data_IF_340609176749
#
_entry.id   IF_340609176749
#
_cell.length_a   1.000
_cell.length_b   1.000
_cell.length_c   1.000
_cell.angle_alpha   90.00
_cell.angle_beta   90.00
_cell.angle_gamma   90.00
#
_symmetry.space_group_name_H-M   'P 1'
#
loop_
_entity.id
_entity.type
_entity.pdbx_description
1 polymer ?
#
# COMPACT_ATOMS: atom_id res chain seq x y z
N UNK A 1 -33.05 20.08 -7.17
CA UNK A 1 -33.24 18.70 -6.39
C UNK A 1 -31.78 18.24 -6.42
N UNK A 2 -31.33 17.73 -5.01
CA UNK A 2 -30.72 16.44 -5.05
C UNK A 2 -30.67 15.18 -5.38
N UNK A 3 -30.95 14.44 -6.82
CA UNK A 3 -31.33 13.40 -7.01
C UNK A 3 -30.89 12.61 -6.11
N UNK A 4 -31.54 11.55 -5.41
CA UNK A 4 -30.86 10.37 -4.19
C UNK A 4 -29.96 9.28 -4.23
N UNK A 5 -29.34 9.92 -4.00
CA UNK A 5 -27.90 9.24 -4.47
C UNK A 5 -27.78 7.53 -3.92
N UNK A 6 -28.76 7.10 -2.93
CA UNK A 6 -29.32 5.47 -2.81
C UNK A 6 -30.76 5.43 -3.01
N UNK A 7 -30.44 3.87 -3.81
CA UNK A 7 -31.69 3.61 -3.92
C UNK A 7 -31.79 1.73 -3.46
N UNK A 8 -33.54 1.43 -3.85
CA UNK A 8 -33.03 0.04 -3.29
C UNK A 8 -33.44 -0.66 -4.57
N UNK A 9 -32.12 -1.43 -5.15
CA UNK A 9 -32.70 -2.01 -6.53
C UNK A 9 -32.89 -3.44 -6.36
N UNK A 10 -33.92 -4.28 -7.21
CA UNK A 10 -33.83 -5.60 -7.57
C UNK A 10 -32.40 -6.40 -8.16
N UNK A 11 -32.07 -7.03 -7.75
CA UNK A 11 -30.93 -7.77 -8.61
C UNK A 11 -31.09 -7.94 -10.37
N UNK A 12 -31.91 -7.95 -10.60
CA UNK A 12 -32.49 -7.88 -12.05
C UNK A 12 -31.95 -5.96 -12.53
N UNK A 13 -32.69 -5.41 -12.02
CA UNK A 13 -32.57 -4.28 -12.58
C UNK A 13 -30.76 -3.59 -12.63
N UNK A 14 -30.32 -4.26 -11.22
CA UNK A 14 -28.53 -3.66 -10.81
C UNK A 14 -28.43 -4.39 -11.90
N UNK A 15 -28.14 -6.16 -12.36
CA UNK A 15 -27.80 -6.65 -13.57
C UNK A 15 -27.59 -6.25 -14.82
N UNK A 16 -28.62 -5.53 -14.98
CA UNK A 16 -29.32 -4.60 -16.23
C UNK A 16 -28.38 -3.31 -16.55
N UNK A 17 -28.15 -2.83 -15.66
CA UNK A 17 -26.76 -1.84 -16.42
C UNK A 17 -25.96 -2.78 -16.75
N UNK A 18 -25.16 -1.67 -17.40
CA UNK A 18 -23.64 -1.12 -18.27
C UNK A 18 -22.34 -1.69 -17.29
N UNK A 19 -22.60 -2.38 -16.21
CA UNK A 19 -21.96 -2.44 -15.30
C UNK A 19 -20.09 -2.56 -16.01
N UNK A 20 -19.19 -2.24 -15.25
CA UNK A 20 -17.93 -1.92 -15.98
C UNK A 20 -17.10 -2.62 -14.64
N UNK A 21 -16.34 -3.45 -14.57
CA UNK A 21 -15.18 -4.29 -13.57
C UNK A 21 -14.09 -3.03 -14.02
N UNK A 22 -13.95 -1.73 -13.26
CA UNK A 22 -12.34 -1.01 -13.67
C UNK A 22 -11.10 -1.64 -13.82
N UNK A 23 -10.01 -1.44 -13.96
CA UNK A 23 -8.59 -1.91 -13.18
C UNK A 23 -8.20 -1.32 -12.62
N UNK A 24 -8.64 -0.95 -11.51
CA UNK A 24 -8.13 -0.48 -10.00
C UNK A 24 -8.68 -1.46 -9.28
N UNK A 25 -10.00 -2.05 -9.37
CA UNK A 25 -10.72 -3.30 -8.62
C UNK A 25 -9.89 -4.40 -8.25
N UNK A 26 -9.94 -4.87 -7.13
CA UNK A 26 -9.19 -5.81 -6.45
C UNK A 26 -9.74 -7.53 -7.49
N UNK A 27 -8.63 -8.10 -7.85
CA UNK A 27 -8.98 -9.37 -8.70
C UNK A 27 -9.87 -10.06 -7.57
N UNK A 28 -10.81 -10.60 -8.28
CA UNK A 28 -12.20 -12.19 -7.91
C UNK A 28 -11.41 -12.88 -6.72
N UNK A 29 -11.57 -12.69 -5.37
CA UNK A 29 -10.84 -13.26 -4.24
C UNK A 29 -11.93 -14.42 -3.42
N UNK A 30 -13.02 -14.02 -4.36
CA UNK A 30 -13.82 -14.89 -3.22
C UNK A 30 -13.70 -17.08 -3.46
N UNK A 31 -13.65 -17.33 -2.61
CA UNK A 31 -13.43 -19.01 -2.61
C UNK A 31 -14.73 -19.60 -2.24
N UNK A 32 -14.68 -20.89 -2.82
CA UNK A 32 -15.75 -21.91 -2.16
C UNK A 32 -16.15 -21.47 -1.54
N UNK A 33 -15.38 -21.08 -0.09
CA UNK A 33 -16.12 -21.05 1.22
C UNK A 33 -17.29 -19.87 1.19
N UNK A 34 -16.58 -18.46 0.75
CA UNK A 34 -17.73 -17.41 0.62
C UNK A 34 -18.88 -17.47 -0.49
N UNK A 35 -18.26 -18.28 -1.27
CA UNK A 35 -20.01 -19.00 -2.35
C UNK A 35 -20.78 -19.61 -1.54
N UNK A 36 -20.53 -20.70 -0.65
CA UNK A 36 -20.97 -21.62 -0.54
C UNK A 36 -22.04 -20.44 0.98
N UNK A 37 -21.57 -20.01 1.41
CA UNK A 37 -21.69 -18.95 2.82
C UNK A 37 -23.31 -17.90 1.97
N UNK A 38 -22.43 -17.04 0.76
CA UNK A 38 -23.74 -16.44 -0.16
C UNK A 38 -24.94 -17.79 -0.61
N UNK A 39 -24.64 -18.95 -1.08
CA UNK A 39 -25.63 -19.66 -1.65
C UNK A 39 -26.87 -19.72 -0.21
N UNK A 40 -26.28 -20.77 0.90
CA UNK A 40 -26.53 -21.28 2.04
C UNK A 40 -27.67 -19.94 2.70
N UNK A 41 -27.11 -18.66 2.54
CA UNK A 41 -27.94 -18.00 2.99
C UNK A 41 -29.16 -17.37 2.03
N UNK A 42 -29.21 -17.26 0.69
CA UNK A 42 -30.26 -17.27 -0.17
C UNK A 42 -31.24 -18.57 0.12
N UNK A 43 -30.41 -20.06 0.10
CA UNK A 43 -31.49 -20.69 -0.05
C UNK A 43 -32.19 -20.55 1.28
N UNK A 44 -31.93 -20.29 2.34
CA UNK A 44 -32.44 -20.23 3.96
C UNK A 44 -33.74 -19.09 3.65
N UNK A 45 -33.27 -18.14 3.16
CA UNK A 45 -34.64 -17.32 2.74
C UNK A 45 -35.42 -17.03 1.57
N UNK A 46 -34.78 -17.98 0.46
CA UNK A 46 -35.75 -19.04 -0.40
C UNK A 46 -36.85 -19.82 -0.10
N UNK A 47 -36.05 -20.70 0.82
CA UNK A 47 -37.14 -21.82 1.82
C UNK A 47 -37.80 -21.29 3.09
N UNK A 48 -37.67 -19.98 3.35
CA UNK A 48 -38.49 -19.53 4.23
C UNK A 48 -39.78 -18.83 3.82
N UNK A 49 -39.19 -18.52 2.43
CA UNK A 49 -40.49 -17.50 1.77
C UNK A 49 -40.35 -16.16 2.21
N UNK A 50 -39.25 -15.71 2.19
CA UNK A 50 -39.37 -14.36 2.69
C UNK A 50 -39.57 -13.11 1.59
N UNK A 51 -40.19 -12.22 1.92
CA UNK A 51 -41.11 -11.28 0.56
C UNK A 51 -39.66 -10.20 0.01
N UNK A 52 -38.33 -9.85 0.93
CA UNK A 52 -37.68 -9.30 1.03
C UNK A 52 -36.08 -9.54 1.49
N UNK A 53 -35.61 -9.93 0.45
CA UNK A 53 -34.15 -10.08 1.17
C UNK A 53 -32.87 -9.43 0.27
N UNK A 54 -32.09 -8.54 1.39
CA UNK A 54 -31.22 -7.48 0.82
C UNK A 54 -29.69 -8.16 1.26
N UNK A 55 -29.10 -8.56 -0.12
CA UNK A 55 -27.89 -9.01 0.18
C UNK A 55 -26.59 -8.16 -0.03
N UNK A 56 -26.86 -7.04 0.42
CA UNK A 56 -26.00 -5.54 0.97
C UNK A 56 -25.97 -4.43 -0.08
N UNK A 57 -24.54 -3.72 -0.22
CA UNK A 57 -25.00 -2.71 -1.04
C UNK A 57 -23.87 -2.85 -1.75
N UNK A 58 -24.19 -2.09 -3.23
CA UNK A 58 -23.23 -2.10 -4.21
C UNK A 58 -22.98 -0.42 -4.35
N UNK A 59 -21.56 0.05 -4.57
CA UNK A 59 -21.01 1.64 -5.09
C UNK A 59 -20.74 1.39 -6.21
N UNK A 60 -21.69 2.45 -6.84
CA UNK A 60 -21.30 2.68 -8.60
C UNK A 60 -20.41 4.24 -9.05
N UNK A 61 -19.53 4.01 -9.46
CA UNK A 61 -19.20 5.46 -10.10
C UNK A 61 -19.72 5.30 -11.25
N UNK A 62 -20.61 6.70 -11.86
CA UNK A 62 -21.03 6.53 -13.29
C UNK A 62 -19.95 7.61 -14.27
N UNK A 63 -19.89 6.77 -15.44
CA UNK A 63 -18.86 7.40 -16.07
C UNK A 63 -19.46 7.59 -17.19
N UNK A 64 -20.04 8.34 -17.90
CA UNK A 64 -20.56 8.96 -18.71
C UNK A 64 -21.55 7.64 -18.92
N UNK A 65 -21.80 6.59 -19.92
CA UNK A 65 -22.69 5.53 -19.80
C UNK A 65 -22.24 4.56 -18.91
N UNK A 66 -21.20 4.27 -19.02
CA UNK A 66 -20.84 3.09 -17.98
C UNK A 66 -20.77 3.48 -16.75
N UNK A 67 -21.32 2.21 -15.60
CA UNK A 67 -21.16 2.26 -14.15
C UNK A 67 -20.30 1.01 -13.65
N UNK A 68 -18.92 1.80 -13.47
CA UNK A 68 -17.80 1.21 -12.64
C UNK A 68 -18.35 0.74 -10.95
N UNK A 69 -18.07 -0.28 -11.31
CA UNK A 69 -18.41 -1.09 -10.12
C UNK A 69 -17.09 -0.74 -8.56
N UNK A 70 -17.47 0.20 -7.51
CA UNK A 70 -16.65 0.91 -6.49
C UNK A 70 -16.34 -0.48 -5.25
N UNK A 71 -17.87 -0.87 -5.11
CA UNK A 71 -17.84 -1.83 -4.13
C UNK A 71 -18.97 -3.07 -4.50
N UNK A 72 -18.97 -4.16 -4.03
CA UNK A 72 -20.10 -4.74 -4.39
C UNK A 72 -19.63 -6.32 -5.54
N UNK A 73 -18.28 -5.72 -5.77
CA UNK A 73 -17.63 -6.63 -7.33
C UNK A 73 -17.90 -8.22 -6.78
N UNK A 74 -17.29 -8.83 -5.85
CA UNK A 74 -17.38 -10.33 -5.61
C UNK A 74 -18.55 -10.89 -5.77
N UNK A 75 -19.51 -9.87 -4.44
CA UNK A 75 -20.99 -10.57 -5.08
C UNK A 75 -21.65 -10.39 -6.33
N UNK A 76 -21.26 -9.35 -7.02
CA UNK A 76 -22.03 -9.20 -8.26
C UNK A 76 -21.88 -10.55 -9.23
N UNK A 77 -20.01 -10.26 -9.59
CA UNK A 77 -19.71 -11.67 -10.01
C UNK A 77 -19.90 -13.18 -9.48
N UNK A 78 -20.43 -13.26 -8.04
CA UNK A 78 -20.78 -14.43 -7.61
C UNK A 78 -22.41 -14.64 -7.87
N UNK A 79 -23.26 -14.12 -8.18
CA UNK A 79 -24.21 -13.07 -8.34
C UNK A 79 -24.69 -13.81 -9.76
N UNK A 80 -23.63 -13.07 -10.37
CA UNK A 80 -23.54 -13.78 -11.92
C UNK A 80 -23.46 -15.20 -12.46
N UNK A 81 -22.49 -15.65 -12.07
CA UNK A 81 -21.87 -16.85 -11.91
C UNK A 81 -22.91 -17.63 -11.85
N UNK A 82 -23.38 -17.78 -10.65
CA UNK A 82 -25.27 -18.13 -10.27
C UNK A 82 -26.02 -18.16 -11.54
N UNK A 83 -26.41 -16.75 -11.24
CA UNK A 83 -27.22 -16.87 -12.44
C UNK A 83 -27.12 -17.09 -14.04
N UNK A 84 -25.83 -17.11 -14.39
CA UNK A 84 -25.52 -18.31 -15.55
C UNK A 84 -25.49 -19.59 -15.52
N UNK A 85 -25.42 -20.29 -14.44
CA UNK A 85 -25.58 -21.71 -13.89
C UNK A 85 -27.41 -21.88 -13.85
N UNK A 86 -27.70 -21.10 -13.90
CA UNK A 86 -29.71 -21.26 -13.53
C UNK A 86 -29.88 -20.80 -15.06
N UNK A 87 -28.70 -20.71 -15.82
CA UNK A 87 -29.71 -20.29 -17.62
C UNK A 87 -29.62 -18.51 -17.75
N UNK A 88 -29.18 -17.48 -16.89
CA UNK A 88 -29.59 -16.45 -17.41
C UNK A 88 -27.74 -15.36 -17.92
N UNK A 89 -27.93 -14.98 -18.98
CA UNK A 89 -26.85 -14.73 -18.99
C UNK A 89 -26.91 -12.82 -18.47
N UNK A 90 -25.42 -12.19 -18.43
CA UNK A 90 -25.58 -10.65 -18.25
C UNK A 90 -24.04 -10.08 -18.87
N UNK A 91 -23.80 -8.43 -18.78
CA UNK A 91 -22.83 -7.91 -19.44
C UNK A 91 -21.51 -8.47 -18.66
N UNK A 92 -21.76 -8.77 -17.26
CA UNK A 92 -20.32 -8.38 -16.35
C UNK A 92 -19.57 -9.89 -16.29
N UNK A 93 -20.36 -10.87 -17.03
CA UNK A 93 -19.79 -11.60 -17.06
C UNK A 93 -18.67 -12.00 -18.51
N UNK A 94 -18.84 -11.34 -19.57
CA UNK A 94 -18.80 -10.95 -21.00
C UNK A 94 -17.38 -10.39 -20.75
N UNK A 95 -16.78 -9.57 -19.61
CA UNK A 95 -15.68 -8.91 -19.45
C UNK A 95 -14.62 -9.74 -19.77
N UNK A 96 -13.43 -9.32 -20.14
CA UNK A 96 -12.04 -10.11 -19.62
C UNK A 96 -11.46 -10.15 -18.76
N UNK A 97 -11.14 -11.25 -17.78
CA UNK A 97 -10.60 -11.18 -16.63
C UNK A 97 -8.93 -11.10 -16.60
N UNK A 98 -8.39 -10.08 -16.58
CA UNK A 98 -7.33 -10.06 -16.68
C UNK A 98 -6.34 -10.81 -16.02
N UNK A 99 -6.52 -10.80 -14.75
CA UNK A 99 -5.73 -11.39 -13.31
C UNK A 99 -6.59 -12.82 -13.21
N UNK A 100 -4.95 -13.75 -13.22
CA UNK A 100 -4.84 -15.51 -12.98
C UNK A 100 -5.58 -15.92 -11.85
N UNK A 101 -5.15 -14.89 -10.56
CA UNK A 101 -6.39 -15.54 -9.29
C UNK A 101 -7.56 -15.15 -10.03
N UNK A 102 -8.46 -13.87 -10.45
CA UNK A 102 -9.80 -14.14 -10.50
C UNK A 102 -10.04 -15.08 -11.84
N UNK A 103 -9.09 -15.70 -12.69
CA UNK A 103 -9.60 -16.56 -13.67
C UNK A 103 -9.65 -17.89 -12.87
N UNK A 104 -8.61 -18.46 -11.93
CA UNK A 104 -9.21 -19.18 -11.44
C UNK A 104 -10.20 -19.79 -10.07
N UNK A 105 -10.17 -18.96 -9.98
CA UNK A 105 -11.24 -18.47 -8.44
C UNK A 105 -12.95 -18.07 -9.35
N UNK A 106 -12.99 -17.86 -10.47
CA UNK A 106 -14.17 -17.96 -11.14
C UNK A 106 -14.40 -19.39 -12.16
N UNK A 107 -13.62 -19.99 -12.50
CA UNK A 107 -13.80 -21.46 -12.96
C UNK A 107 -13.98 -22.32 -11.66
N UNK A 108 -13.15 -22.11 -10.43
CA UNK A 108 -13.60 -23.37 -9.60
C UNK A 108 -14.63 -22.87 -8.80
N UNK A 109 -15.24 -21.62 -8.81
CA UNK A 109 -16.49 -21.42 -8.17
C UNK A 109 -17.91 -21.74 -8.83
N UNK A 110 -17.08 -21.40 -10.14
CA UNK A 110 -18.45 -21.51 -11.13
C UNK A 110 -18.65 -23.38 -11.41
N UNK A 111 -17.72 -23.95 -11.39
CA UNK A 111 -17.93 -25.37 -10.97
C UNK A 111 -18.69 -25.74 -9.99
N UNK A 112 -18.24 -25.23 -8.39
CA UNK A 112 -18.88 -25.30 -7.03
C UNK A 112 -20.57 -25.36 -7.67
N UNK A 113 -20.44 -24.11 -7.93
CA UNK A 113 -22.37 -23.43 -8.37
C UNK A 113 -23.16 -24.60 -9.36
N UNK A 114 -22.47 -24.85 -10.00
CA UNK A 114 -23.03 -25.83 -10.77
C UNK A 114 -23.24 -26.95 -10.36
N UNK A 115 -22.44 -27.53 -9.37
CA UNK A 115 -22.70 -28.85 -8.97
C UNK A 115 -23.43 -28.89 -7.35
N UNK A 116 -23.75 -27.82 -6.92
CA UNK A 116 -24.45 -27.53 -6.00
C UNK A 116 -26.11 -27.83 -6.27
N UNK A 117 -26.83 -28.61 -4.83
CA UNK A 117 -28.24 -28.85 -5.16
C UNK A 117 -29.34 -28.11 -4.83
N UNK A 118 -29.72 -27.30 -5.68
CA UNK A 118 -31.06 -26.42 -6.19
C UNK A 118 -32.12 -27.10 -6.31
N UNK A 119 -32.89 -27.59 -5.25
CA UNK A 119 -34.58 -28.06 -5.11
C UNK A 119 -35.88 -27.61 -6.04
N UNK A 120 -35.53 -26.82 -6.38
CA UNK A 120 -36.51 -25.31 -7.45
C UNK A 120 -35.92 -24.66 -8.04
N UNK A 121 -34.94 -25.14 -9.35
CA UNK A 121 -34.13 -23.95 -10.19
C UNK A 121 -35.06 -22.68 -10.60
N UNK A 122 -35.86 -22.96 -11.16
CA UNK A 122 -36.87 -21.98 -11.86
C UNK A 122 -37.38 -21.15 -10.85
N UNK A 123 -37.70 -21.34 -9.39
CA UNK A 123 -38.78 -20.84 -8.69
C UNK A 123 -37.54 -20.04 -7.87
N UNK A 124 -36.44 -20.66 -7.74
CA UNK A 124 -35.41 -19.99 -7.15
C UNK A 124 -34.51 -18.67 -8.20
N UNK A 125 -34.68 -19.20 -9.36
CA UNK A 125 -33.58 -17.86 -10.11
C UNK A 125 -34.91 -16.84 -10.22
N UNK A 126 -36.16 -16.89 -10.05
CA UNK A 126 -37.30 -16.38 -10.18
C UNK A 126 -37.14 -15.19 -8.78
N UNK A 127 -36.95 -15.81 -7.54
CA UNK A 127 -36.63 -15.33 -6.24
C UNK A 127 -35.48 -14.33 -6.15
N UNK A 128 -34.56 -14.97 -6.67
CA UNK A 128 -33.10 -14.16 -6.98
C UNK A 128 -33.85 -12.34 -7.73
N UNK A 129 -34.21 -12.55 -8.83
CA UNK A 129 -34.08 -11.63 -9.56
C UNK A 129 -35.02 -10.51 -9.63
N UNK A 130 -36.34 -11.27 -8.71
CA UNK A 130 -37.46 -10.07 -8.76
C UNK A 130 -37.56 -10.04 -7.30
N UNK A 131 -36.98 -10.59 -6.05
CA UNK A 131 -37.44 -10.32 -4.22
C UNK A 131 -36.49 -10.38 -3.74
N UNK A 132 -35.12 -10.87 -4.41
CA UNK A 132 -33.68 -9.96 -3.76
C UNK A 132 -33.32 -8.67 -4.17
N UNK A 133 -32.91 -7.93 -3.15
CA UNK A 133 -32.62 -6.53 -3.69
C UNK A 133 -31.27 -6.19 -2.97
N UNK A 134 -30.64 -4.98 -3.47
CA UNK A 134 -29.28 -4.39 -3.26
C UNK A 134 -29.68 -2.83 -2.47
N UNK A 135 -28.70 -2.61 -2.10
CA UNK A 135 -28.71 -0.82 -1.46
C UNK A 135 -27.72 -0.58 -2.35
N UNK A 136 -28.31 0.62 -3.51
CA UNK A 136 -27.35 0.67 -4.58
C UNK A 136 -27.57 2.04 -4.73
N UNK A 137 -25.98 2.94 -4.88
CA UNK A 137 -25.31 4.18 -4.31
C UNK A 137 -25.01 4.23 -5.57
N UNK A 138 -25.28 5.19 -6.39
CA UNK A 138 -24.50 5.89 -7.53
C UNK A 138 -24.16 7.68 -6.98
N UNK A 139 -22.36 7.25 -7.51
CA UNK A 139 -21.88 8.80 -7.38
C UNK A 139 -21.22 9.19 -8.91
N UNK A 140 -21.50 10.31 -9.01
CA UNK A 140 -20.57 10.98 -9.92
C UNK A 140 -19.32 11.18 -9.70
N UNK A 141 -18.82 11.53 -8.77
CA UNK A 141 -17.50 11.61 -8.34
C UNK A 141 -16.73 10.49 -7.52
N UNK A 142 -15.54 10.10 -8.28
CA UNK A 142 -15.26 8.79 -7.88
C UNK A 142 -13.99 8.85 -6.71
N UNK A 143 -13.60 10.09 -6.37
CA UNK A 143 -13.07 10.59 -4.87
C UNK A 143 -14.32 10.10 -4.14
N UNK A 144 -15.26 10.77 -4.12
CA UNK A 144 -16.65 11.13 -3.25
C UNK A 144 -17.14 9.06 -2.82
N UNK A 145 -17.23 8.35 -3.62
CA UNK A 145 -17.72 7.13 -3.80
C UNK A 145 -16.58 6.40 -3.56
N UNK A 146 -15.50 6.03 -2.98
CA UNK A 146 -14.64 5.62 -2.61
C UNK A 146 -14.58 6.22 -0.65
N UNK A 147 -14.59 7.51 -1.05
CA UNK A 147 -14.68 8.08 0.93
C UNK A 147 -16.14 7.53 1.08
N UNK A 148 -17.40 7.19 0.53
CA UNK A 148 -18.55 6.37 0.70
C UNK A 148 -18.41 5.05 1.10
N UNK A 149 -17.60 4.26 -0.10
CA UNK A 149 -17.58 2.86 0.65
C UNK A 149 -16.48 3.06 1.54
N UNK A 150 -15.18 3.65 2.04
CA UNK A 150 -14.66 3.14 2.96
C UNK A 150 -15.53 3.93 4.75
N UNK A 151 -16.69 4.80 4.71
CA UNK A 151 -16.97 5.17 5.75
C UNK A 151 -18.23 3.51 6.12
N UNK A 152 -18.57 3.29 4.93
CA UNK A 152 -19.72 1.99 5.33
C UNK A 152 -19.08 0.60 5.63
N UNK A 153 -17.53 0.33 5.17
CA UNK A 153 -17.08 -0.85 5.68
C UNK A 153 -16.71 -0.72 7.13
N UNK A 154 -17.15 -0.55 8.07
CA UNK A 154 -16.86 -1.06 9.44
C UNK A 154 -17.17 -2.13 9.72
N UNK A 155 -17.67 -3.28 8.77
CA UNK A 155 -18.01 -4.21 9.08
C UNK A 155 -17.19 -5.28 8.06
N UNK A 156 -16.71 -4.97 6.89
CA UNK A 156 -15.76 -5.76 6.02
C UNK A 156 -14.37 -5.64 5.82
N UNK A 157 -13.65 -6.10 5.38
CA UNK A 157 -12.22 -5.94 4.97
C UNK A 157 -12.29 -4.53 4.63
N UNK A 158 -11.74 -3.54 4.94
CA UNK A 158 -11.33 -2.38 3.89
C UNK A 158 -10.64 -1.95 3.15
N UNK A 159 -11.00 -1.02 2.28
CA UNK A 159 -10.01 -0.95 1.26
C UNK A 159 -8.78 -0.19 1.57
N UNK A 160 -7.72 -0.94 1.45
CA UNK A 160 -6.14 -0.15 1.73
C UNK A 160 -6.24 1.43 1.39
N UNK A 161 -5.66 1.63 1.84
CA UNK A 161 -5.31 3.43 1.42
C UNK A 161 -4.38 3.55 0.01
N UNK A 162 -3.83 2.78 0.44
CA UNK A 162 -3.21 2.23 -1.30
C UNK A 162 -3.54 1.78 -2.31
N UNK A 163 -5.04 1.34 -2.57
CA UNK A 163 -6.23 0.82 -3.70
C UNK A 163 -6.52 1.86 -4.02
N UNK A 164 -6.75 3.04 -3.05
CA UNK A 164 -7.35 4.53 -3.58
C UNK A 164 -6.43 5.45 -4.59
N UNK A 165 -5.15 5.34 -4.06
CA UNK A 165 -3.85 5.92 -4.90
C UNK A 165 -4.06 5.11 -6.24
N UNK A 166 -3.95 3.94 -5.80
CA UNK A 166 -4.00 3.24 -7.58
C UNK A 166 -5.01 3.49 -8.41
N UNK A 167 -6.23 3.57 -7.93
CA UNK A 167 -7.42 4.20 -8.48
C UNK A 167 -7.03 5.54 -8.99
N UNK A 168 -6.79 6.46 -8.61
CA UNK A 168 -6.23 7.85 -8.94
C UNK A 168 -5.20 8.16 -9.88
N UNK A 169 -4.51 7.41 -9.56
CA UNK A 169 -2.91 7.25 -10.88
C UNK A 169 -3.60 6.40 -12.08
N UNK A 170 -4.45 5.43 -12.15
CA UNK A 170 -4.53 4.94 -13.23
C UNK A 170 -5.67 5.92 -14.28
N UNK A 171 -6.44 6.68 -13.33
CA UNK A 171 -7.48 7.46 -13.85
C UNK A 171 -6.53 8.54 -14.58
N UNK A 172 -5.43 9.57 -14.48
CA UNK A 172 -4.23 9.57 -14.83
C UNK A 172 -3.72 9.05 -16.49
N UNK A 173 -4.06 7.85 -16.18
CA UNK A 173 -3.20 7.53 -17.67
C UNK A 173 -4.46 7.00 -18.47
N UNK A 174 -5.79 7.57 -18.14
CA UNK A 174 -6.47 7.06 -19.20
C UNK A 174 -6.16 7.84 -20.86
N UNK A 175 -4.62 8.00 -21.34
CA UNK A 175 -4.64 8.50 -22.72
C UNK A 175 -3.76 7.54 -22.96
N UNK A 176 -3.11 6.47 -21.99
CA UNK A 176 -2.06 5.85 -22.16
C UNK A 176 -2.32 4.52 -23.09
N UNK A 177 -1.36 4.26 -23.43
CA UNK A 177 -1.76 2.83 -24.27
C UNK A 177 -1.76 1.57 -23.02
N UNK A 178 -2.91 0.88 -23.24
CA UNK A 178 -3.50 -0.15 -22.49
C UNK A 178 -2.56 -1.22 -22.02
N UNK A 179 -1.00 -1.76 -22.77
CA UNK A 179 -0.21 -2.69 -22.10
C UNK A 179 0.66 -1.85 -21.03
N UNK A 180 0.99 -0.56 -20.93
CA UNK A 180 1.15 0.05 -19.86
C UNK A 180 0.66 0.31 -18.55
N UNK A 181 -0.98 0.72 -18.97
CA UNK A 181 -1.82 0.68 -17.67
C UNK A 181 -1.85 -0.66 -17.26
N UNK A 182 -1.76 -1.79 -17.99
CA UNK A 182 -2.00 -3.41 -17.77
C UNK A 182 -0.64 -3.51 -16.95
N UNK A 183 0.48 -3.30 -17.22
CA UNK A 183 1.77 -3.57 -16.96
C UNK A 183 2.20 -2.79 -15.59
N UNK A 184 1.18 -1.22 -15.34
CA UNK A 184 1.10 -1.06 -13.89
C UNK A 184 0.40 -1.77 -13.07
N UNK A 185 -0.65 -1.99 -13.45
CA UNK A 185 -1.35 -2.98 -11.99
C UNK A 185 -1.11 -4.47 -12.06
N UNK A 186 -0.76 -4.70 -13.15
CA UNK A 186 0.28 -6.03 -12.55
C UNK A 186 1.33 -6.17 -11.94
N UNK A 187 1.79 -5.23 -11.50
CA UNK A 187 3.27 -5.18 -10.78
C UNK A 187 2.64 -4.34 -9.38
N UNK A 188 1.62 -3.61 -9.67
CA UNK A 188 0.74 -3.30 -8.29
C UNK A 188 0.17 -4.53 -7.39
N UNK A 189 -0.79 -5.14 -8.11
CA UNK A 189 -1.80 -6.39 -7.40
C UNK A 189 -0.24 -7.04 -6.61
N UNK A 190 0.85 -7.65 -7.96
CA UNK A 190 1.83 -8.67 -7.35
C UNK A 190 2.08 -7.92 -5.81
N UNK A 191 2.68 -6.77 -5.65
CA UNK A 191 3.53 -6.19 -4.58
C UNK A 191 2.19 -5.80 -3.84
N UNK A 192 1.15 -6.15 -3.73
CA UNK A 192 -0.27 -5.92 -2.79
C UNK A 192 -0.63 -7.41 -2.46
N UNK A 193 -0.49 -8.19 -3.14
CA UNK A 193 -0.01 -9.78 -2.57
C UNK A 193 0.82 -10.04 -2.07
N UNK A 194 1.81 -9.66 -1.98
CA UNK A 194 3.42 -10.33 -1.39
C UNK A 194 3.06 -10.49 -0.10
N UNK A 195 3.69 -11.28 0.25
CA UNK A 195 4.14 -11.63 2.12
C UNK A 195 5.20 -11.32 2.02
N UNK A 196 6.06 -10.79 0.75
CA UNK A 196 7.36 -10.23 1.10
C UNK A 196 7.82 -9.05 2.16
N UNK A 197 9.08 -8.49 2.82
CA UNK A 197 9.37 -7.33 3.12
C UNK A 197 9.18 -6.07 2.74
N UNK A 198 9.19 -6.18 1.64
CA UNK A 198 8.84 -5.29 0.45
C UNK A 198 7.21 -4.82 -0.08
N UNK A 199 6.43 -5.54 0.78
CA UNK A 199 5.17 -5.49 0.34
C UNK A 199 4.68 -3.66 -0.19
N UNK A 200 3.46 -3.68 -0.53
CA UNK A 200 2.67 -2.54 -0.54
C UNK A 200 2.57 -1.36 1.29
N UNK A 201 1.82 -2.19 1.73
CA UNK A 201 1.66 -1.62 2.86
C UNK A 201 2.78 -1.18 3.77
N UNK A 202 3.74 -1.94 3.38
CA UNK A 202 5.28 -1.90 4.32
C UNK A 202 5.73 -0.60 3.33
N UNK A 203 5.75 -0.14 2.35
CA UNK A 203 6.74 0.57 1.55
C UNK A 203 5.67 2.06 1.55
N UNK A 204 4.36 1.86 1.30
CA UNK A 204 3.41 2.86 1.25
C UNK A 204 3.30 3.44 2.64
N UNK A 205 2.63 2.52 3.65
CA UNK A 205 2.60 3.01 4.83
C UNK A 205 3.53 3.45 5.74
N UNK A 206 4.30 3.13 6.21
CA UNK A 206 5.65 2.61 7.05
C UNK A 206 6.91 3.40 6.59
N UNK A 207 6.94 3.67 5.07
CA UNK A 207 8.18 4.37 4.87
C UNK A 207 7.97 5.49 3.82
N UNK A 208 7.45 6.00 2.85
CA UNK A 208 7.23 7.04 1.79
C UNK A 208 6.51 7.53 2.78
N UNK A 209 4.66 7.37 2.74
CA UNK A 209 4.18 8.21 3.69
C UNK A 209 5.07 9.29 4.90
N UNK A 210 5.79 8.23 5.79
CA UNK A 210 6.30 8.89 7.20
C UNK A 210 7.19 9.44 6.53
N UNK A 211 8.37 9.36 6.01
CA UNK A 211 9.29 10.62 5.16
C UNK A 211 8.95 11.27 4.29
N UNK A 212 7.72 11.58 3.95
CA UNK A 212 6.92 12.70 3.24
C UNK A 212 6.79 13.61 4.34
N UNK A 213 5.64 12.84 5.24
CA UNK A 213 5.01 13.63 6.13
C UNK A 213 5.61 14.44 7.28
N UNK A 214 6.85 13.43 7.55
CA UNK A 214 8.00 14.60 8.55
C UNK A 214 8.94 15.28 8.17
N UNK A 215 9.21 15.47 6.49
CA UNK A 215 9.91 16.15 5.49
C UNK A 215 8.77 17.57 5.89
N UNK A 216 7.39 17.53 6.19
CA UNK A 216 6.78 18.70 6.35
C UNK A 216 6.28 19.00 7.98
N UNK A 217 6.88 18.27 8.71
CA UNK A 217 6.26 17.99 10.04
C UNK A 217 5.41 18.14 10.68
N UNK A 218 4.59 17.27 9.78
CA UNK A 218 3.40 16.63 9.70
C UNK A 218 3.34 15.34 10.05
N UNK A 219 2.51 14.68 10.86
CA UNK A 219 1.97 13.28 11.46
C UNK A 219 2.27 12.16 10.34
N UNK A 220 3.00 11.64 10.84
CA UNK A 220 3.01 10.07 10.16
C UNK A 220 2.33 9.08 10.47
N UNK A 221 1.46 9.11 11.53
CA UNK A 221 0.88 7.90 12.41
C UNK A 221 0.65 6.60 11.52
N UNK A 222 -0.76 7.11 10.70
CA UNK A 222 -1.59 6.06 9.64
C UNK A 222 -1.98 7.31 8.51
N UNK A 223 -1.42 6.05 7.52
CA UNK A 223 -2.36 6.78 6.08
C UNK A 223 -3.86 6.04 6.02
N UNK A 224 -4.74 7.23 5.92
CA UNK A 224 -5.72 7.01 5.45
C UNK A 224 -6.07 7.91 4.30
N UNK A 225 -7.66 7.39 3.94
CA UNK A 225 -8.12 8.69 2.74
C UNK A 225 -8.05 9.63 2.95
N UNK A 226 -7.78 10.27 4.01
CA UNK A 226 -7.47 11.81 4.39
C UNK A 226 -5.96 12.29 3.87
N UNK A 227 -5.37 11.35 4.00
CA UNK A 227 -3.74 12.06 3.72
C UNK A 227 -3.55 11.55 1.95
N UNK A 228 -4.24 10.95 1.39
CA UNK A 228 -4.25 10.68 0.15
C UNK A 228 -3.34 12.32 -0.96
N UNK A 229 -3.46 13.20 -0.30
CA UNK A 229 -3.02 14.33 -1.08
C UNK A 229 -1.09 14.25 -1.06
N UNK A 230 -0.68 13.58 0.24
CA UNK A 230 0.71 13.27 0.40
C UNK A 230 1.22 12.62 -0.95
N UNK A 231 0.23 11.90 -1.48
CA UNK A 231 0.96 10.92 -3.01
C UNK A 231 0.58 11.95 -4.21
N UNK A 232 -0.95 12.26 -3.97
CA UNK A 232 -0.93 13.23 -5.29
C UNK A 232 -0.07 14.26 -5.88
N UNK A 233 0.37 13.81 -7.24
CA UNK A 233 1.71 14.96 -7.67
C UNK A 233 0.47 15.34 -9.02
N UNK A 234 1.41 16.14 -9.54
CA UNK A 234 1.09 16.97 -10.80
C UNK A 234 0.81 16.12 -11.74
N UNK A 235 -0.06 16.30 -12.75
CA UNK A 235 0.08 16.18 -14.34
C UNK A 235 1.12 15.60 -14.89
N UNK A 236 1.07 15.21 -15.55
CA UNK A 236 2.38 14.69 -16.82
C UNK A 236 2.28 15.90 -17.82
N UNK A 237 0.93 16.53 -18.01
CA UNK A 237 1.10 17.59 -18.83
C UNK A 237 1.20 18.99 -18.71
N UNK A 238 1.72 19.20 -16.92
CA UNK A 238 1.83 20.62 -16.32
C UNK A 238 2.94 21.12 -16.94
N UNK A 239 3.04 22.34 -17.50
CA UNK A 239 4.24 23.11 -18.21
C UNK A 239 4.54 24.22 -16.49
N UNK A 240 4.47 24.17 -15.56
CA UNK A 240 5.25 25.08 -14.64
C UNK A 240 6.87 24.61 -14.53
N UNK A 241 7.37 25.56 -14.51
CA UNK A 241 8.99 26.39 -14.50
C UNK A 241 9.53 25.22 -13.80
N UNK A 242 9.28 24.85 -12.38
CA UNK A 242 10.34 23.75 -11.71
C UNK A 242 9.95 22.56 -11.75
N UNK A 243 9.04 22.30 -12.80
CA UNK A 243 8.99 20.62 -13.49
C UNK A 243 10.15 20.57 -14.12
N UNK A 244 10.71 21.43 -15.32
CA UNK A 244 11.78 21.23 -15.92
C UNK A 244 12.80 20.16 -15.69
N UNK A 245 13.54 20.50 -14.85
CA UNK A 245 14.78 19.54 -14.64
C UNK A 245 14.13 18.19 -14.51
N UNK A 246 13.13 18.00 -13.93
CA UNK A 246 12.38 16.88 -13.43
C UNK A 246 11.69 15.83 -14.61
N UNK A 247 11.66 16.44 -16.38
CA UNK A 247 11.05 15.97 -17.13
C UNK A 247 12.34 15.95 -17.83
N UNK A 248 13.36 16.81 -18.32
CA UNK A 248 14.53 17.20 -18.48
C UNK A 248 15.08 15.47 -18.60
N UNK A 249 15.18 15.34 -17.01
CA UNK A 249 15.74 13.90 -16.51
C UNK A 249 15.39 12.33 -17.33
N UNK A 250 14.16 13.14 -17.44
CA UNK A 250 13.33 11.67 -18.20
C UNK A 250 13.53 11.35 -19.52
N UNK A 251 13.78 12.43 -20.01
CA UNK A 251 14.10 12.53 -21.80
C UNK A 251 15.70 11.72 -21.91
N UNK A 252 16.44 12.51 -20.93
CA UNK A 252 18.00 11.86 -21.31
C UNK A 252 18.00 10.03 -20.62
N UNK A 253 16.89 9.66 -19.85
CA UNK A 253 17.04 8.31 -19.66
C UNK A 253 16.29 7.61 -20.65
N UNK A 254 15.14 8.18 -21.21
CA UNK A 254 14.97 6.81 -22.18
C UNK A 254 15.77 7.48 -23.46
N UNK A 255 16.18 8.50 -23.61
CA UNK A 255 17.46 8.24 -24.78
C UNK A 255 18.60 7.38 -24.28
N UNK A 256 19.04 6.99 -23.17
CA UNK A 256 20.03 6.74 -22.75
C UNK A 256 19.75 5.28 -22.81
N UNK A 257 18.44 4.68 -22.61
CA UNK A 257 17.91 3.54 -23.21
C UNK A 257 18.19 3.13 -24.47
N UNK A 258 17.43 4.05 -25.26
CA UNK A 258 17.40 3.61 -26.08
C UNK A 258 18.65 3.56 -27.65
N UNK A 259 19.20 4.68 -27.31
CA UNK A 259 20.75 4.58 -27.50
C UNK A 259 22.10 4.59 -26.64
N UNK A 260 23.02 3.00 -27.25
CA UNK A 260 24.14 3.41 -26.65
C UNK A 260 25.02 4.48 -26.74
N UNK A 261 24.82 5.37 -27.28
CA UNK A 261 25.66 6.50 -27.34
C UNK A 261 25.27 7.54 -26.47
N UNK A 262 24.32 7.47 -25.72
CA UNK A 262 24.06 8.26 -24.89
C UNK A 262 24.29 7.40 -23.28
N UNK A 263 24.81 6.21 -23.65
CA UNK A 263 24.76 5.11 -21.98
C UNK A 263 25.89 5.97 -21.07
N UNK A 264 25.39 6.48 -20.26
CA UNK A 264 26.39 6.83 -19.06
C UNK A 264 24.97 6.37 -17.86
N UNK A 265 26.25 5.87 -17.06
CA UNK A 265 25.31 5.22 -16.03
C UNK A 265 24.74 6.20 -14.95
N UNK A 266 25.08 7.26 -14.94
CA UNK A 266 24.22 8.41 -14.05
C UNK A 266 22.94 8.45 -15.07
N UNK A 267 22.62 7.94 -16.16
CA UNK A 267 21.27 8.10 -16.83
C UNK A 267 20.64 7.16 -17.84
N UNK A 268 20.63 5.91 -16.88
CA UNK A 268 20.45 4.95 -17.35
C UNK A 268 19.35 4.72 -16.18
N UNK A 269 19.48 4.74 -15.64
CA UNK A 269 18.49 4.65 -14.10
C UNK A 269 18.13 5.94 -13.54
N UNK A 270 17.23 6.76 -13.50
CA UNK A 270 16.87 7.55 -12.93
C UNK A 270 16.59 7.65 -11.35
N UNK A 271 17.19 7.95 -10.25
CA UNK A 271 17.10 7.17 -8.93
C UNK A 271 15.83 8.70 -8.93
N UNK A 272 14.91 7.87 -8.13
CA UNK A 272 13.82 8.83 -7.72
C UNK A 272 14.20 9.16 -6.52
N UNK A 273 13.42 10.57 -5.67
CA UNK A 273 13.57 10.83 -4.70
C UNK A 273 12.63 10.97 -3.76
N UNK A 274 12.67 10.56 -2.23
CA UNK A 274 11.48 9.89 -1.68
C UNK A 274 10.55 11.85 -1.19
N UNK A 275 11.43 12.65 -1.35
CA UNK A 275 10.42 14.03 -1.19
C UNK A 275 10.50 14.73 -2.46
N UNK A 276 10.45 14.25 -3.73
CA UNK A 276 10.67 15.17 -4.51
C UNK A 276 8.68 15.02 -4.95
N UNK A 277 8.83 16.53 -6.43
CA UNK A 277 7.67 16.15 -6.78
C UNK A 277 7.23 14.86 -7.56
N UNK A 278 6.12 14.30 -7.21
CA UNK A 278 5.49 13.65 -7.92
C UNK A 278 4.66 13.99 -9.16
N UNK A 279 4.43 12.68 -10.01
CA UNK A 279 3.87 12.75 -11.16
C UNK A 279 3.18 11.90 -11.45
N UNK A 280 1.72 12.64 -11.10
CA UNK A 280 0.68 11.10 -12.12
C UNK A 280 0.63 10.74 -12.65
N UNK A 281 0.29 8.90 -12.32
CA UNK A 281 -0.17 8.14 -13.43
C UNK A 281 1.44 7.29 -13.53
N UNK A 282 1.74 6.71 -14.64
CA UNK A 282 3.03 5.48 -14.81
C UNK A 282 4.27 5.77 -13.60
N UNK A 283 4.49 7.47 -13.67
CA UNK A 283 5.06 7.80 -12.84
C UNK A 283 5.28 7.68 -11.39
N UNK A 284 3.97 7.64 -10.65
CA UNK A 284 4.24 7.11 -9.32
C UNK A 284 4.33 5.93 -9.21
N UNK A 285 3.74 5.28 -10.36
CA UNK A 285 4.34 3.28 -9.90
C UNK A 285 5.79 3.29 -10.04
N UNK A 286 6.23 3.32 -10.87
CA UNK A 286 7.22 3.13 -11.11
C UNK A 286 8.20 3.78 -9.49
N UNK A 287 7.75 4.95 -9.12
CA UNK A 287 8.26 5.55 -8.11
C UNK A 287 8.16 4.71 -6.79
N UNK A 288 7.35 4.07 -6.58
CA UNK A 288 6.67 2.83 -5.59
C UNK A 288 7.46 1.95 -6.12
N UNK A 289 7.64 1.15 -7.17
CA UNK A 289 8.43 -0.04 -7.80
C UNK A 289 9.76 0.01 -7.42
N UNK A 290 10.81 1.49 -7.59
CA UNK A 290 11.49 2.03 -7.17
C UNK A 290 12.23 1.59 -5.72
N UNK A 291 11.08 2.49 -4.78
CA UNK A 291 11.66 2.14 -3.26
C UNK A 291 10.90 0.80 -3.00
N UNK A 292 10.15 -0.09 -3.18
CA UNK A 292 10.21 -1.62 -3.07
C UNK A 292 11.07 -1.99 -2.97
N UNK A 293 11.98 -1.78 -4.57
CA UNK A 293 13.25 -2.69 -5.03
C UNK A 293 14.51 -1.93 -4.17
N UNK A 294 14.42 -0.89 -3.54
CA UNK A 294 15.18 -0.18 -2.94
C UNK A 294 15.18 -0.97 -1.51
N UNK A 295 14.39 -0.91 -1.25
CA UNK A 295 13.75 -1.64 0.13
C UNK A 295 14.33 -2.65 0.54
N UNK A 296 14.02 -3.74 -0.36
CA UNK A 296 14.57 -4.91 -0.40
C UNK A 296 16.07 -5.04 -0.87
N UNK A 297 16.77 -4.58 -1.35
CA UNK A 297 18.11 -4.39 -1.38
C UNK A 297 19.05 -3.49 -0.16
N UNK A 298 18.30 -2.95 0.61
CA UNK A 298 18.64 -2.56 2.01
C UNK A 298 18.33 -3.84 3.31
N UNK A 299 17.50 -4.05 3.03
CA UNK A 299 16.93 -4.66 4.60
C UNK A 299 16.74 -6.36 4.48
N UNK A 300 17.08 -6.88 3.28
CA UNK A 300 16.26 -8.12 2.87
C UNK A 300 17.55 -9.15 4.08
N UNK A 301 17.07 -9.75 4.88
CA UNK A 301 17.27 -10.65 6.15
C UNK A 301 18.87 -11.00 5.80
N UNK A 302 19.46 -11.23 6.12
CA UNK A 302 20.98 -11.92 5.70
C UNK A 302 21.54 -11.70 4.81
N UNK A 303 21.06 -10.85 3.58
CA UNK A 303 21.30 -10.25 2.06
C UNK A 303 21.63 -8.80 2.13
N UNK A 304 20.84 -7.73 2.60
CA UNK A 304 20.78 -6.58 2.48
C UNK A 304 22.05 -6.24 2.74
N UNK A 305 21.82 -4.77 2.63
CA UNK A 305 23.55 -4.24 3.16
C UNK A 305 23.25 -3.42 4.16
N UNK A 306 22.28 -3.98 5.16
CA UNK A 306 22.22 -2.95 6.50
C UNK A 306 23.03 -4.59 6.77
N UNK A 307 22.26 -5.38 6.87
CA UNK A 307 23.44 -6.83 7.06
C UNK A 307 24.53 -7.31 7.08
N UNK A 308 25.38 -6.49 6.32
CA UNK A 308 26.58 -6.13 6.04
C UNK A 308 27.40 -5.50 7.11
N UNK A 309 26.43 -4.19 8.04
CA UNK A 309 27.45 -4.19 9.17
C UNK A 309 26.61 -5.27 10.38
N UNK A 310 28.61 -5.73 10.77
CA UNK A 310 28.32 -6.98 11.99
C UNK A 310 28.94 -6.36 13.26
N UNK A 311 28.85 -4.98 13.09
CA UNK A 311 29.41 -4.56 14.25
C UNK A 311 29.07 -2.75 14.25
N UNK A 312 28.83 -2.13 15.90
CA UNK A 312 28.28 -1.05 16.09
C UNK A 312 29.05 -0.67 17.22
N UNK A 313 29.69 0.72 17.25
CA UNK A 313 30.63 0.94 18.07
C UNK A 313 31.86 -0.02 18.39
N UNK A 314 32.32 -0.82 17.73
CA UNK A 314 33.47 -2.00 18.12
C UNK A 314 32.98 -3.42 18.79
N UNK A 315 31.07 -2.94 18.93
CA UNK A 315 31.06 -4.46 19.13
C UNK A 315 30.35 -5.42 18.70
N UNK A 316 30.36 -6.89 18.02
CA UNK A 316 30.12 -7.39 17.47
C UNK A 316 28.16 -7.48 17.21
N UNK A 317 27.89 -7.87 16.70
CA UNK A 317 26.35 -7.87 16.09
C UNK A 317 26.05 -9.24 15.20
N UNK A 318 25.95 -10.59 15.51
CA UNK A 318 25.54 -11.44 15.05
C UNK A 318 24.77 -11.19 14.15
N UNK A 319 24.83 -11.95 12.78
CA UNK A 319 23.86 -11.81 11.64
C UNK A 319 23.63 -10.86 11.13
N UNK A 320 24.22 -9.74 11.54
CA UNK A 320 24.20 -8.64 10.86
C UNK A 320 22.97 -6.88 11.35
N UNK A 321 22.75 -5.87 11.29
CA UNK A 321 21.94 -5.15 12.01
C UNK A 321 20.63 -5.89 11.87
N UNK A 322 20.15 -5.77 10.45
CA UNK A 322 18.92 -5.90 10.35
C UNK A 322 18.16 -7.40 10.92
N UNK A 323 18.92 -8.20 10.74
CA UNK A 323 18.55 -9.28 11.39
C UNK A 323 18.75 -8.95 12.84
N UNK A 324 19.21 -8.60 13.75
CA UNK A 324 19.12 -8.42 15.08
C UNK A 324 18.14 -7.78 15.14
N UNK A 325 17.68 -6.76 15.08
CA UNK A 325 16.59 -6.14 14.79
C UNK A 325 15.15 -6.43 13.98
N UNK A 326 15.08 -7.97 13.79
CA UNK A 326 14.30 -8.60 13.36
C UNK A 326 14.02 -9.77 14.35
N UNK A 327 14.92 -10.15 15.33
CA UNK A 327 14.27 -10.90 16.24
C UNK A 327 13.50 -10.77 16.93
N UNK A 328 12.53 -11.34 17.25
CA UNK A 328 11.02 -11.13 18.03
C UNK A 328 11.87 -10.91 19.44
N UNK A 329 12.40 -11.80 20.24
CA UNK A 329 13.21 -11.73 21.31
C UNK A 329 13.89 -10.73 22.00
N UNK A 330 14.39 -9.66 20.98
CA UNK A 330 14.73 -8.50 21.38
C UNK A 330 13.94 -7.06 20.73
N UNK A 331 13.00 -7.50 19.88
CA UNK A 331 12.10 -6.38 19.48
C UNK A 331 10.87 -6.67 18.78
N UNK A 332 10.28 -6.99 20.34
CA UNK A 332 8.68 -7.34 20.69
C UNK A 332 7.56 -6.48 21.42
N UNK A 333 8.48 -5.48 21.70
CA UNK A 333 7.41 -4.12 22.15
C UNK A 333 7.20 -3.53 20.95
N UNK A 334 6.10 -2.59 21.49
CA UNK A 334 5.71 -1.73 20.23
C UNK A 334 6.47 -0.57 19.70
N UNK A 335 6.96 0.08 21.09
CA UNK A 335 7.67 0.78 20.91
C UNK A 335 9.33 0.52 20.18
N UNK A 336 9.59 -0.61 20.31
CA UNK A 336 10.43 -0.98 19.64
C UNK A 336 10.52 -1.22 17.86
N UNK A 337 9.21 -1.29 17.53
CA UNK A 337 8.73 -1.59 16.50
C UNK A 337 8.78 -0.09 15.96
N UNK A 338 8.48 0.46 16.16
CA UNK A 338 8.31 2.28 15.95
C UNK A 338 10.04 2.83 15.74
N UNK A 339 11.04 2.61 16.53
CA UNK A 339 12.20 2.51 16.54
C UNK A 339 12.68 2.24 15.31
N UNK A 340 12.54 0.59 14.94
CA UNK A 340 12.92 0.10 14.12
C UNK A 340 12.29 0.89 12.44
N UNK A 341 11.52 1.28 12.60
CA UNK A 341 10.80 1.62 11.52
C UNK A 341 11.43 3.07 11.16
N UNK A 342 11.54 4.09 12.35
CA UNK A 342 12.33 5.58 12.35
C UNK A 342 13.83 5.23 11.71
N UNK A 343 14.39 3.80 12.31
CA UNK A 343 15.83 3.34 11.67
C UNK A 343 15.80 3.19 10.23
N UNK A 344 14.55 2.52 9.57
CA UNK A 344 14.53 2.11 7.93
C UNK A 344 14.01 3.30 7.72
N UNK A 345 13.63 4.04 7.61
CA UNK A 345 13.11 5.19 7.05
C UNK A 345 14.76 5.82 6.92
N UNK A 346 15.72 6.20 7.86
CA UNK A 346 16.80 6.98 7.61
C UNK A 346 17.36 6.64 7.15
N UNK A 347 18.11 5.53 7.37
CA UNK A 347 18.89 4.76 6.72
C UNK A 347 18.08 4.80 5.01
N UNK A 348 16.96 4.35 4.90
CA UNK A 348 16.88 4.65 3.00
C UNK A 348 16.71 6.04 2.94
N UNK A 349 16.61 7.24 3.83
CA UNK A 349 16.51 8.55 3.48
C UNK A 349 17.77 8.77 2.68
N UNK A 350 19.07 8.15 4.17
CA UNK A 350 20.43 8.14 3.75
C UNK A 350 20.92 8.00 2.03
N UNK A 351 20.52 6.67 1.93
CA UNK A 351 20.87 6.34 0.86
C UNK A 351 20.17 6.97 -0.16
N UNK A 352 19.07 7.03 -0.30
CA UNK A 352 18.53 7.90 -0.96
C UNK A 352 19.21 9.03 -1.95
N UNK A 353 19.91 9.84 -0.96
CA UNK A 353 20.15 11.09 -1.30
C UNK A 353 21.94 10.89 -1.56
N UNK A 354 22.39 9.83 -1.09
CA UNK A 354 24.19 9.39 -1.16
C UNK A 354 25.14 8.09 -1.54
N UNK A 355 23.62 7.42 -1.69
CA UNK A 355 23.47 5.83 -2.35
C UNK A 355 24.70 5.38 -1.10
N UNK A 356 25.37 4.30 -1.62
CA UNK A 356 26.32 3.67 -0.62
C UNK A 356 27.78 3.88 0.20
N UNK A 357 27.84 5.46 -0.26
CA UNK A 357 29.14 6.20 -0.07
C UNK A 357 29.09 6.42 1.71
N UNK A 358 29.83 5.75 2.31
CA UNK A 358 29.81 5.71 3.63
C UNK A 358 28.81 5.16 4.58
N UNK A 359 28.15 3.97 4.01
CA UNK A 359 27.00 3.69 4.24
C UNK A 359 26.86 2.75 5.48
N UNK A 360 28.03 2.16 5.91
CA UNK A 360 28.21 0.84 6.72
C UNK A 360 28.45 2.03 7.71
N UNK A 361 29.65 2.86 8.10
CA UNK A 361 29.52 4.04 9.28
C UNK A 361 28.43 4.57 9.34
N UNK A 362 27.84 5.60 8.55
CA UNK A 362 26.38 5.91 8.85
C UNK A 362 24.94 4.65 9.46
N UNK A 363 24.72 3.26 8.80
CA UNK A 363 24.11 2.49 9.49
C UNK A 363 24.64 2.35 11.17
N UNK A 364 25.53 2.70 11.51
CA UNK A 364 25.99 2.28 12.78
C UNK A 364 25.24 3.79 13.98
N UNK A 365 25.81 5.05 12.97
CA UNK A 365 25.42 5.85 13.65
C UNK A 365 23.52 6.34 13.57
N UNK A 366 22.48 6.14 12.53
CA UNK A 366 21.59 6.14 13.05
C UNK A 366 21.27 5.16 13.67
N UNK A 367 21.58 3.69 13.94
CA UNK A 367 21.35 2.56 15.39
C UNK A 367 21.64 3.52 16.27
N UNK A 368 22.44 4.05 16.63
CA UNK A 368 22.81 4.77 18.00
C UNK A 368 21.82 6.02 18.08
N UNK A 369 21.43 6.48 17.09
CA UNK A 369 20.70 7.87 17.08
C UNK A 369 19.06 7.57 17.55
N UNK A 370 18.84 6.25 17.03
CA UNK A 370 17.53 6.02 17.08
C UNK A 370 17.35 5.34 18.26
N UNK A 371 18.33 4.49 18.66
CA UNK A 371 18.20 3.80 20.16
C UNK A 371 18.37 4.31 21.29
N UNK A 372 19.00 5.51 21.27
CA UNK A 372 19.66 6.18 22.18
C UNK A 372 18.30 7.06 22.62
N UNK A 373 16.82 6.91 21.86
CA UNK A 373 15.25 7.00 22.59
C UNK A 373 15.57 6.04 23.64
N UNK A 374 15.56 5.01 23.20
CA UNK A 374 15.39 3.75 24.22
C UNK A 374 15.77 3.93 25.64
N UNK A 375 16.97 4.71 25.92
CA UNK A 375 17.43 5.21 27.04
C UNK A 375 17.07 6.49 27.63
N UNK A 376 16.58 6.86 27.14
CA UNK A 376 15.28 8.30 27.41
C UNK A 376 13.87 8.27 27.76
N UNK A 377 13.45 6.94 27.04
CA UNK A 377 11.89 6.94 27.57
C UNK A 377 11.73 5.23 27.95
N UNK A 378 10.68 5.04 28.93
CA UNK A 378 10.67 4.02 29.61
C UNK A 378 9.68 3.32 28.22
N UNK A 379 8.24 4.06 28.31
CA UNK A 379 7.38 4.04 26.92
C UNK A 379 7.61 4.74 25.60
N UNK A 380 7.47 4.57 24.53
CA UNK A 380 7.89 5.05 23.81
C UNK A 380 6.78 4.66 22.86
N UNK A 381 5.53 5.80 22.67
CA UNK A 381 4.93 6.13 22.16
C UNK A 381 5.09 6.35 20.11
N UNK A 382 3.97 6.14 19.86
CA UNK A 382 4.72 6.88 18.01
C UNK A 382 5.06 8.41 18.36
N UNK A 383 4.25 9.11 18.79
CA UNK A 383 4.96 10.46 19.03
C UNK A 383 6.23 11.21 19.64
N UNK A 384 6.39 9.81 20.58
CA UNK A 384 7.86 10.44 20.77
C UNK A 384 9.13 10.05 19.58
N UNK A 385 8.55 8.74 19.17
CA UNK A 385 9.69 8.54 17.60
C UNK A 385 9.52 10.03 16.58
N UNK A 386 8.04 10.41 16.46
CA UNK A 386 7.95 10.77 15.43
C UNK A 386 8.36 12.83 15.77
N UNK A 387 8.18 13.18 17.17
CA UNK A 387 8.88 14.88 17.47
C UNK A 387 10.33 14.24 17.61
N UNK A 388 11.17 13.38 17.36
CA UNK A 388 12.76 13.45 16.81
C UNK A 388 12.75 13.08 15.58
N UNK A 389 12.01 12.19 14.63
CA UNK A 389 11.55 12.63 12.99
C UNK A 389 11.84 13.73 12.76
N UNK A 390 10.41 14.64 13.17
CA UNK A 390 10.58 16.02 12.44
C UNK A 390 11.27 17.14 13.22
N UNK A 391 12.33 16.31 14.11
CA UNK A 391 13.13 17.56 14.64
C UNK A 391 14.14 18.35 13.99
N UNK A 392 14.03 19.94 13.92
CA UNK A 392 14.82 20.51 12.89
C UNK A 392 16.54 20.41 13.14
N UNK A 393 16.56 19.79 14.31
CA UNK A 393 17.76 19.41 14.86
C UNK A 393 17.97 17.98 14.91
N UNK A 394 17.33 17.16 14.26
CA UNK A 394 17.72 15.85 14.17
C UNK A 394 18.29 15.68 13.05
N UNK A 395 18.91 13.91 13.21
CA UNK A 395 18.93 13.27 12.04
C UNK A 395 18.83 13.16 10.39
N UNK A 396 17.02 13.24 10.52
CA UNK A 396 16.82 13.45 8.55
C UNK A 396 16.93 14.75 8.80
N UNK A 397 16.47 15.53 9.44
CA UNK A 397 16.91 17.21 8.67
C UNK A 397 18.18 17.24 8.32
N UNK A 398 19.50 17.14 9.27
CA UNK A 398 20.60 16.84 8.78
C UNK A 398 21.00 16.55 7.84
N UNK A 399 20.59 14.62 7.42
CA UNK A 399 20.94 14.70 6.12
C UNK A 399 20.30 15.49 4.78
N UNK A 400 18.71 16.21 5.13
CA UNK A 400 18.68 16.77 4.14
C UNK A 400 19.28 17.82 3.85
N UNK A 401 19.93 19.09 4.78
CA UNK A 401 20.69 19.91 4.74
C UNK A 401 22.23 19.52 3.95
N UNK A 402 22.77 18.48 4.88
CA UNK A 402 23.93 18.33 4.13
C UNK A 402 24.28 17.92 2.51
N UNK A 403 25.41 18.37 1.98
CA UNK A 403 25.68 18.41 0.94
C UNK A 403 26.61 17.24 0.44
N UNK A 404 27.09 16.42 1.92
CA UNK A 404 28.16 15.29 1.47
C UNK A 404 28.08 14.27 2.59
N UNK A 405 28.14 13.21 2.44
CA UNK A 405 28.32 11.91 3.35
C UNK A 405 29.33 12.71 4.56
N UNK A 406 30.33 13.11 4.69
CA UNK A 406 31.45 13.34 5.52
C UNK A 406 30.18 14.45 6.14
N UNK A 407 29.91 15.31 5.59
CA UNK A 407 28.96 16.30 6.83
C UNK A 407 27.80 15.39 7.74
N UNK A 408 27.06 14.47 7.28
CA UNK A 408 26.14 13.90 7.79
C UNK A 408 27.21 12.67 8.73
N UNK A 409 28.29 12.82 8.48
CA UNK A 409 28.83 11.85 9.77
C UNK A 409 29.33 12.74 10.85
N UNK A 410 29.22 14.00 10.68
CA UNK A 410 29.25 14.75 11.71
C UNK A 410 28.41 14.85 12.60
N UNK A 411 27.37 14.64 12.05
CA UNK A 411 26.01 14.67 13.28
C UNK A 411 26.39 13.88 14.73
N UNK A 412 26.01 14.88 15.82
CA UNK A 412 26.44 14.29 16.72
C UNK A 412 25.58 12.77 17.41
N UNK A 413 26.65 11.67 17.12
CA UNK A 413 25.39 10.48 17.89
C UNK A 413 25.87 9.62 19.22
N UNK A 414 26.64 10.83 19.85
CA UNK A 414 27.16 10.14 21.39
C UNK A 414 26.91 11.47 22.30
N UNK A 415 25.35 11.58 23.07
CA UNK A 415 25.63 12.17 23.99
C UNK A 415 26.11 10.96 24.84
N UNK A 416 26.74 11.88 25.74
CA UNK A 416 27.58 11.59 27.34
C UNK A 416 26.49 11.13 28.08
N UNK A 417 26.25 9.40 27.96
CA UNK A 417 25.37 9.17 29.04
C UNK A 417 26.19 8.78 30.08
N UNK A 418 25.77 9.80 31.08
CA UNK A 418 26.19 9.82 32.95
C UNK A 418 25.15 8.58 32.94
N UNK A 419 24.98 8.27 34.42
CA UNK A 419 24.90 7.11 34.73
C UNK A 419 23.29 7.91 35.17
N UNK A 420 23.55 9.04 35.40
CA UNK A 420 22.13 9.89 35.56
C UNK A 420 21.11 10.38 34.42
N UNK A 421 21.36 9.72 33.37
CA UNK A 421 20.94 9.92 31.84
C UNK A 421 20.09 8.70 31.36
N UNK A 422 20.85 7.42 32.18
CA UNK A 422 19.98 6.27 31.51
C UNK A 422 18.42 5.99 32.81
N UNK A 423 17.77 6.26 32.27
CA UNK A 423 16.48 6.69 33.40
C UNK A 423 15.88 5.00 33.83
N UNK A 424 16.46 4.25 33.37
CA UNK A 424 16.27 2.72 33.67
C UNK A 424 17.09 1.91 33.82
N UNK A 425 17.20 1.25 35.72
CA UNK A 425 18.07 0.50 35.81
C UNK A 425 17.31 -0.84 35.72
N UNK A 426 15.81 -0.88 35.35
CA UNK A 426 15.08 -2.13 35.68
C UNK A 426 14.84 -2.71 34.06
N UNK A 427 15.23 -2.56 33.19
CA UNK A 427 14.78 -2.82 31.84
C UNK A 427 15.28 -4.32 31.89
N UNK A 428 14.69 -5.45 31.99
CA UNK A 428 14.76 -6.46 32.27
C UNK A 428 14.32 -7.47 30.38
N UNK A 429 15.18 -7.86 30.08
CA UNK A 429 15.50 -8.10 28.36
C UNK A 429 16.94 -8.12 27.99
N UNK A 430 16.89 -9.03 27.16
CA UNK A 430 18.07 -9.33 26.62
C UNK A 430 19.01 -8.10 25.36
N UNK A 431 17.79 -7.23 24.92
CA UNK A 431 17.90 -6.36 24.16
C UNK A 431 18.19 -5.39 24.65
N UNK A 432 18.04 -5.27 26.05
CA UNK A 432 18.17 -3.74 26.59
C UNK A 432 20.19 -4.00 27.43
N UNK A 433 20.43 -5.33 27.22
CA UNK A 433 21.45 -5.60 27.58
C UNK A 433 22.34 -5.66 26.15
N UNK A 434 22.25 -6.17 25.34
CA UNK A 434 23.09 -5.63 24.19
C UNK A 434 23.07 -4.33 23.74
N UNK A 435 22.07 -3.73 23.69
CA UNK A 435 22.44 -2.39 23.19
C UNK A 435 22.92 -1.44 23.92
N UNK A 436 23.31 -1.86 25.20
CA UNK A 436 24.05 -1.52 26.32
C UNK A 436 25.51 -1.81 26.24
N UNK A 437 25.66 -2.86 25.78
CA UNK A 437 26.84 -2.94 25.46
C UNK A 437 27.53 -2.45 24.43
N UNK A 438 26.88 -2.30 22.69
CA UNK A 438 26.67 -1.28 22.15
C UNK A 438 27.14 0.09 22.20
N UNK A 439 26.78 0.67 23.35
CA UNK A 439 26.58 1.57 24.17
C UNK A 439 27.75 2.00 24.62
N UNK A 440 28.35 1.01 25.26
CA UNK A 440 29.07 0.79 26.27
C UNK A 440 29.11 1.20 27.70
N UNK A 441 27.63 0.86 28.41
CA UNK A 441 26.96 1.69 29.33
C UNK A 441 26.14 0.13 30.08
#
# INVERSE_FOLDING_TARGET
MSEEKAKILKIDDVLELNLRIPDYQRPYKWTIKHVQQLLDDLLTHFRNQEQVYRIGTVVIHKDGKNFDIVDGQQRLITLSLLLHSLGSENNLLNQPLTHSISKNNVINNYDFIKNYSISDTKAFKKYLLEICEMVYVELDDLDEAFQFFDSQNSRGKPLESYDLLKAYHLREMKDKPKEIVHHCVERWEKSALSQEINNLDKIINYILFRLRRWHYQESGEVFTSDELETFKGVSESATYPYLSPLFATKVVEKLAQQNPMFYHPRFVKTNFQTIQTLINGEQFFDYVQYYSELYEKLFKEGSGLVDKVKKINGEDIEKGVNTFLNNQEYCYRVGDKYLKNLFECTVLFYFDKFGEVYLDEFISKAFLWVYLIRFKHQRIPFKTVEDEACSKSGLLSHIERSLTPSQVLKYPSRLPLSEDTVAFPNVNGNIDGKIREVFGV
#
